data_IF_823668747675
#
_entry.id   IF_823668747675
#
_cell.length_a   1.000
_cell.length_b   1.000
_cell.length_c   1.000
_cell.angle_alpha   90.00
_cell.angle_beta   90.00
_cell.angle_gamma   90.00
#
_symmetry.space_group_name_H-M   'P 1'
#
loop_
_entity.id
_entity.type
_entity.pdbx_description
1 polymer ?
#
# COMPACT_ATOMS: atom_id res chain seq x y z
N UNK A 1 73.83 -4.03 26.99
CA UNK A 1 72.27 -4.33 27.79
C UNK A 1 71.80 -5.40 28.03
N UNK A 2 71.32 -5.30 29.03
CA UNK A 2 70.83 -6.35 30.38
C UNK A 2 69.86 -7.50 29.51
N UNK A 3 69.81 -8.91 29.15
CA UNK A 3 68.98 -9.67 28.65
C UNK A 3 67.60 -9.35 28.60
N UNK A 4 67.31 -8.91 30.14
CA UNK A 4 65.91 -8.78 30.72
C UNK A 4 65.48 -7.23 29.92
N UNK A 5 66.13 -5.61 29.45
CA UNK A 5 65.76 -4.81 28.93
C UNK A 5 64.85 -5.22 27.48
N UNK A 6 66.37 -6.26 27.07
CA UNK A 6 65.43 -7.24 25.62
C UNK A 6 64.33 -7.48 25.53
N UNK A 7 63.97 -8.06 26.27
CA UNK A 7 62.62 -9.34 26.44
C UNK A 7 61.63 -7.92 26.75
N UNK A 8 61.95 -6.88 27.64
CA UNK A 8 61.03 -6.42 28.16
C UNK A 8 60.05 -4.68 26.98
N UNK A 9 61.19 -4.61 25.67
CA UNK A 9 60.96 -3.74 25.03
C UNK A 9 60.14 -4.63 23.44
N UNK A 10 60.66 -6.17 23.76
CA UNK A 10 59.57 -7.06 22.88
C UNK A 10 58.53 -7.29 22.95
N UNK A 11 57.99 -7.39 24.45
CA UNK A 11 56.54 -7.53 25.53
C UNK A 11 55.98 -6.17 24.89
N UNK A 12 56.56 -5.17 25.02
CA UNK A 12 56.08 -3.35 25.11
C UNK A 12 55.54 -2.99 23.53
N UNK A 13 56.66 -3.83 22.53
CA UNK A 13 56.33 -3.48 20.78
C UNK A 13 55.20 -4.62 20.35
N UNK A 14 55.24 -5.41 21.26
CA UNK A 14 53.58 -6.43 20.77
C UNK A 14 52.81 -6.11 21.21
N UNK A 15 52.99 -5.33 22.33
CA UNK A 15 51.66 -4.99 23.08
C UNK A 15 51.04 -3.95 22.56
N UNK A 16 52.04 -2.75 21.65
CA UNK A 16 51.73 -1.30 20.87
C UNK A 16 51.35 -2.06 19.52
N UNK A 17 51.48 -3.26 18.92
CA UNK A 17 51.21 -3.08 17.52
C UNK A 17 49.30 -3.81 18.11
N UNK A 18 49.46 -4.62 19.10
CA UNK A 18 47.90 -5.43 19.21
C UNK A 18 46.79 -4.19 19.38
N UNK A 19 47.27 -3.24 20.34
CA UNK A 19 46.64 -2.22 20.78
C UNK A 19 46.20 -1.47 19.49
N UNK A 20 46.98 -1.47 18.27
CA UNK A 20 46.91 -0.55 16.97
C UNK A 20 46.31 -0.99 16.02
N UNK A 21 45.84 -2.39 16.11
CA UNK A 21 45.18 -3.53 15.41
C UNK A 21 44.70 -3.52 15.91
N UNK A 22 43.74 -3.48 17.32
CA UNK A 22 42.37 -3.10 17.86
C UNK A 22 41.71 -1.59 17.71
N UNK A 23 42.50 -0.59 17.18
CA UNK A 23 42.30 0.80 16.93
C UNK A 23 42.04 0.95 15.56
N UNK A 24 42.44 -0.32 14.88
CA UNK A 24 41.80 -0.22 13.34
C UNK A 24 39.96 0.15 13.50
N UNK A 25 39.86 1.34 12.79
CA UNK A 25 38.32 1.45 12.53
C UNK A 25 38.13 0.30 11.39
N UNK A 26 37.20 -0.94 12.14
CA UNK A 26 36.48 -1.70 11.29
C UNK A 26 35.95 -0.66 10.27
N UNK A 27 36.68 -0.59 8.99
CA UNK A 27 35.76 -0.39 7.93
C UNK A 27 34.72 -1.54 7.50
N UNK A 28 33.29 -0.95 8.53
CA UNK A 28 32.34 -1.66 7.42
C UNK A 28 31.92 -0.75 6.49
N UNK A 29 32.11 -1.73 5.09
CA UNK A 29 31.94 -1.85 4.02
C UNK A 29 30.65 -1.89 4.05
N UNK A 30 29.73 -1.22 4.14
CA UNK A 30 28.07 -1.00 3.71
C UNK A 30 28.57 -1.65 2.06
N UNK A 31 28.55 -2.87 2.33
CA UNK A 31 27.55 -3.13 0.21
C UNK A 31 26.49 -2.81 0.35
N UNK A 32 26.23 -1.65 0.10
CA UNK A 32 25.24 -1.04 -0.34
C UNK A 32 25.14 -1.39 -1.67
N UNK A 33 24.22 -2.70 -2.29
CA UNK A 33 23.72 -3.01 -3.57
C UNK A 33 23.23 -1.75 -3.65
N UNK A 34 23.72 -0.97 -5.45
CA UNK A 34 22.80 -0.20 -6.04
C UNK A 34 22.02 -0.24 -6.35
N UNK A 35 20.61 -0.25 -5.67
CA UNK A 35 19.27 -0.27 -6.40
C UNK A 35 18.92 0.41 -7.50
N UNK A 36 19.46 0.03 -8.89
CA UNK A 36 19.53 0.81 -10.08
C UNK A 36 17.21 0.57 -10.22
N UNK A 37 16.46 1.91 -9.88
CA UNK A 37 15.35 1.93 -9.94
C UNK A 37 14.65 2.99 -11.26
N UNK A 38 14.13 2.14 -12.51
CA UNK A 38 13.43 3.39 -13.48
C UNK A 38 12.42 4.44 -13.04
N UNK A 39 11.82 4.08 -11.87
CA UNK A 39 10.86 5.01 -11.23
C UNK A 39 11.49 6.13 -10.51
N UNK A 40 10.46 7.25 -10.25
CA UNK A 40 10.86 8.65 -10.29
C UNK A 40 10.85 8.66 -8.65
N UNK A 41 9.84 7.78 -8.00
CA UNK A 41 10.07 7.69 -6.68
C UNK A 41 9.84 6.29 -6.23
N UNK A 42 10.53 6.12 -4.75
CA UNK A 42 9.90 4.70 -4.43
C UNK A 42 10.37 4.32 -2.84
N UNK A 43 9.79 3.60 -2.00
CA UNK A 43 10.36 3.47 -1.33
C UNK A 43 10.38 1.89 -0.53
N UNK A 44 10.88 1.38 0.60
CA UNK A 44 11.26 -0.03 1.03
C UNK A 44 11.10 0.47 2.43
N UNK A 45 9.73 -0.49 2.85
CA UNK A 45 9.73 -0.38 4.36
C UNK A 45 9.34 -1.57 4.96
N UNK A 46 10.24 -1.91 6.53
CA UNK A 46 9.78 -3.21 6.72
C UNK A 46 8.40 -2.06 7.80
N UNK A 47 6.80 -3.28 7.04
CA UNK A 47 5.77 -2.48 8.44
C UNK A 47 5.55 -2.75 9.87
N UNK A 48 6.19 -3.88 10.53
CA UNK A 48 6.41 -3.93 12.23
C UNK A 48 6.86 -2.52 12.59
N UNK A 49 8.15 -2.30 12.17
CA UNK A 49 8.87 -0.98 12.98
C UNK A 49 8.29 0.32 12.12
N UNK A 50 8.15 -0.07 11.11
CA UNK A 50 8.10 1.46 10.20
C UNK A 50 9.68 1.81 9.49
N UNK A 51 10.59 0.74 9.91
CA UNK A 51 12.01 0.95 9.41
C UNK A 51 12.16 1.33 7.52
N UNK A 52 12.48 2.28 7.08
CA UNK A 52 12.37 2.62 5.77
C UNK A 52 14.15 1.85 5.76
N UNK A 53 14.23 0.93 4.62
CA UNK A 53 15.63 -0.02 4.39
C UNK A 53 16.53 0.63 2.46
N UNK A 54 15.73 1.40 2.07
CA UNK A 54 15.63 1.62 1.19
C UNK A 54 14.72 3.21 0.47
N UNK A 55 15.27 4.15 0.09
CA UNK A 55 14.36 5.49 -0.78
C UNK A 55 15.06 6.11 -1.77
N UNK A 56 13.71 6.37 -2.41
CA UNK A 56 14.79 7.72 -3.75
C UNK A 56 13.35 8.45 -4.31
N UNK A 57 13.58 9.52 -3.97
CA UNK A 57 12.98 10.95 -3.74
C UNK A 57 10.84 10.70 -3.18
N UNK A 58 11.13 9.74 -2.15
CA UNK A 58 10.16 9.24 -1.80
C UNK A 58 9.14 10.46 -1.16
N UNK A 59 9.34 11.87 -1.29
CA UNK A 59 8.26 12.86 -0.64
C UNK A 59 8.29 13.73 -1.89
N UNK A 60 8.36 13.15 -2.95
CA UNK A 60 7.66 13.93 -4.46
C UNK A 60 6.67 13.96 -4.64
N UNK A 61 5.67 14.72 -4.81
CA UNK A 61 4.57 14.87 -5.18
C UNK A 61 4.32 14.62 -6.03
N UNK A 62 2.93 13.37 -6.14
CA UNK A 62 2.58 12.42 -7.65
C UNK A 62 1.04 12.27 -7.50
N UNK A 63 0.55 12.05 -8.57
CA UNK A 63 -0.62 11.66 -8.26
C UNK A 63 -0.49 10.04 -8.14
N UNK A 64 -1.67 9.69 -7.36
CA UNK A 64 -1.80 8.42 -6.87
C UNK A 64 -2.28 7.40 -7.63
N UNK A 65 -3.47 7.60 -8.73
CA UNK A 65 -4.32 6.82 -9.67
C UNK A 65 -4.90 6.10 -8.49
N UNK A 66 -5.23 4.91 -9.14
CA UNK A 66 -6.28 4.00 -8.20
C UNK A 66 -4.89 3.06 -6.79
N UNK A 67 -3.64 4.08 -6.13
CA UNK A 67 -3.21 2.99 -5.06
C UNK A 67 -4.32 4.25 -3.72
N UNK A 68 -4.78 4.79 -4.66
CA UNK A 68 -6.06 6.03 -3.88
C UNK A 68 -6.77 5.11 -2.76
N UNK A 69 -7.01 4.00 -3.24
CA UNK A 69 -7.84 3.01 -3.17
C UNK A 69 -7.51 2.03 -1.43
N UNK A 70 -6.35 2.38 -1.60
CA UNK A 70 -5.89 2.08 0.17
C UNK A 70 -6.24 2.53 1.47
N UNK A 71 -6.57 3.89 1.28
CA UNK A 71 -7.31 5.20 1.83
C UNK A 71 -8.83 4.51 2.20
N UNK A 72 -9.33 4.29 0.81
CA UNK A 72 -10.69 3.86 0.68
C UNK A 72 -10.86 2.58 1.72
N UNK A 73 -9.89 1.23 1.30
CA UNK A 73 -9.84 0.14 2.08
C UNK A 73 -10.05 0.17 3.61
N UNK A 74 -8.97 0.87 3.89
CA UNK A 74 -8.12 1.61 5.18
C UNK A 74 -9.51 2.17 6.06
N UNK A 75 -10.31 3.13 5.37
CA UNK A 75 -11.87 3.61 6.42
C UNK A 75 -12.90 2.68 5.97
N UNK A 76 -12.99 1.94 5.02
CA UNK A 76 -14.01 0.39 5.01
C UNK A 76 -13.45 -0.58 6.14
N UNK A 77 -12.31 -0.85 6.75
CA UNK A 77 -11.80 -1.96 7.78
C UNK A 77 -11.72 -1.29 8.84
N UNK A 78 -11.93 0.32 8.92
CA UNK A 78 -12.08 0.91 10.20
C UNK A 78 -13.39 0.90 10.40
N UNK A 79 -14.41 1.62 9.55
CA UNK A 79 -15.76 1.29 9.76
C UNK A 79 -16.24 -0.54 10.57
N UNK A 80 -15.81 -1.51 9.58
CA UNK A 80 -16.00 -2.74 9.96
C UNK A 80 -15.62 -3.28 11.47
N UNK A 81 -14.48 -2.65 11.72
CA UNK A 81 -13.71 -2.97 13.18
C UNK A 81 -14.83 -2.48 14.29
N UNK A 82 -15.04 -1.15 13.98
CA UNK A 82 -16.37 0.13 14.83
C UNK A 82 -17.23 -0.76 14.88
N UNK A 83 -17.57 -1.46 13.94
CA UNK A 83 -19.62 -2.32 14.11
C UNK A 83 -20.51 -1.52 13.41
N UNK A 84 -19.84 -0.39 12.77
CA UNK A 84 -20.66 0.54 12.06
C UNK A 84 -21.30 -0.02 10.41
N UNK A 85 -20.56 -0.73 9.80
CA UNK A 85 -20.61 -1.76 9.06
C UNK A 85 -20.82 -3.49 9.19
N UNK A 86 -20.89 -4.09 8.63
CA UNK A 86 -20.56 -5.49 8.83
C UNK A 86 -20.62 -6.17 6.99
N UNK A 87 -20.03 -7.47 6.78
CA UNK A 87 -19.12 -7.79 5.40
C UNK A 87 -20.55 -8.52 5.41
N UNK A 88 -21.47 -8.50 5.86
CA UNK A 88 -22.77 -8.97 5.17
C UNK A 88 -23.93 -7.78 4.88
N UNK A 89 -23.43 -6.50 5.43
CA UNK A 89 -24.40 -5.65 4.89
C UNK A 89 -24.74 -5.33 3.30
N UNK A 90 -26.11 -5.19 2.67
CA UNK A 90 -26.36 -4.89 1.42
C UNK A 90 -26.34 -3.10 0.99
N UNK A 91 -25.14 -3.37 0.27
CA UNK A 91 -25.66 -1.83 -0.64
C UNK A 91 -25.56 -1.48 -1.72
N UNK A 92 -26.65 -0.70 -1.78
CA UNK A 92 -27.29 -0.33 -2.96
C UNK A 92 -26.26 0.92 -4.21
N UNK A 93 -26.28 -0.04 -5.02
CA UNK A 93 -25.55 1.03 -6.09
C UNK A 93 -26.60 2.29 -6.73
N UNK A 94 -25.78 3.55 -6.27
CA UNK A 94 -26.35 4.78 -6.93
C UNK A 94 -26.26 4.74 -8.89
N UNK A 95 -27.05 5.89 -8.98
CA UNK A 95 -26.60 6.18 -10.59
C UNK A 95 -25.30 6.94 -10.16
N UNK A 96 -24.87 7.56 -9.57
CA UNK A 96 -23.21 8.08 -9.51
C UNK A 96 -22.17 6.81 -9.41
N UNK A 97 -22.50 5.96 -8.58
CA UNK A 97 -21.44 5.08 -8.92
C UNK A 97 -21.76 4.31 -9.51
N UNK A 98 -22.85 3.84 -10.37
CA UNK A 98 -22.89 3.42 -11.65
C UNK A 98 -22.22 4.58 -12.96
N UNK A 99 -22.40 5.09 -13.15
CA UNK A 99 -21.65 6.38 -13.95
C UNK A 99 -20.13 6.33 -13.90
N UNK A 100 -19.32 5.75 -13.06
CA UNK A 100 -18.03 5.74 -12.67
C UNK A 100 -17.17 5.07 -13.70
N UNK A 101 -15.92 5.98 -14.78
CA UNK A 101 -15.68 5.29 -15.72
C UNK A 101 -13.97 4.50 -14.98
N UNK A 102 -13.28 4.63 -16.47
CA UNK A 102 -11.85 3.54 -15.87
C UNK A 102 -12.32 2.36 -15.38
N UNK A 103 -11.54 1.95 -14.55
CA UNK A 103 -11.78 0.08 -14.07
C UNK A 103 -13.16 0.30 -13.46
N UNK A 104 -13.58 -1.10 -13.94
CA UNK A 104 -15.13 -1.03 -13.18
C UNK A 104 -15.50 -3.10 -13.03
N UNK A 105 -16.51 -2.64 -12.18
CA UNK A 105 -17.02 -4.23 -12.26
C UNK A 105 -18.33 -4.31 -12.71
N UNK A 106 -18.90 -3.03 -13.59
CA UNK A 106 -19.92 -2.77 -14.50
C UNK A 106 -21.61 -3.15 -13.00
N UNK A 107 -21.43 -2.17 -12.26
CA UNK A 107 -22.93 -2.55 -11.34
C UNK A 107 -23.32 -1.92 -12.10
N UNK A 108 -24.71 -2.10 -11.98
CA UNK A 108 -25.81 -1.83 -12.52
C UNK A 108 -26.35 -0.60 -11.30
N UNK A 109 -27.61 0.24 -11.42
CA UNK A 109 -28.41 1.30 -10.80
C UNK A 109 -29.37 0.37 -10.23
N UNK A 110 -29.45 0.07 -9.04
CA UNK A 110 -30.26 -0.38 -7.98
C UNK A 110 -29.58 -1.42 -7.93
N UNK A 111 -28.75 -2.18 -8.28
CA UNK A 111 -28.01 -3.47 -7.89
C UNK A 111 -27.76 -3.40 -6.23
N UNK A 112 -27.79 -4.53 -5.66
CA UNK A 112 -27.66 -4.88 -4.23
C UNK A 112 -26.06 -5.94 -4.56
N UNK A 113 -25.27 -5.66 -3.79
CA UNK A 113 -24.01 -6.16 -3.07
C UNK A 113 -23.61 -6.37 -2.17
N UNK A 114 -23.09 -7.23 -1.30
CA UNK A 114 -23.00 -7.13 0.13
C UNK A 114 -21.12 -6.18 0.23
N UNK A 115 -20.98 -5.70 1.13
CA UNK A 115 -20.01 -5.29 1.76
C UNK A 115 -18.71 -5.84 1.41
N UNK A 116 -18.49 -7.32 1.57
CA UNK A 116 -17.71 -8.50 1.23
C UNK A 116 -17.58 -8.46 -0.30
N UNK A 117 -18.48 -8.49 -1.05
CA UNK A 117 -18.60 -8.51 -2.78
C UNK A 117 -17.88 -6.99 -2.89
N UNK A 118 -18.18 -6.09 -2.11
CA UNK A 118 -17.27 -4.50 -3.07
C UNK A 118 -16.16 -4.29 -2.47
N UNK A 119 -15.75 -4.91 -1.23
CA UNK A 119 -14.11 -4.98 -1.04
C UNK A 119 -13.24 -6.07 -2.08
N UNK A 120 -13.88 -7.11 -2.30
CA UNK A 120 -13.51 -8.36 -3.44
C UNK A 120 -13.60 -7.34 -4.88
N UNK A 121 -14.00 -6.34 -5.24
CA UNK A 121 -14.24 -5.54 -6.19
C UNK A 121 -13.42 -4.85 -6.34
N UNK A 122 -12.87 -3.66 -5.28
CA UNK A 122 -12.22 -3.10 -5.15
C UNK A 122 -10.80 -3.35 -5.06
N UNK A 123 -10.45 -4.27 -4.63
CA UNK A 123 -8.99 -5.02 -4.30
C UNK A 123 -8.55 -6.02 -5.83
N UNK A 124 -9.13 -6.97 -6.17
CA UNK A 124 -9.04 -7.35 -7.04
C UNK A 124 -8.67 -6.84 -8.57
N UNK A 125 -10.44 -6.48 -9.29
CA UNK A 125 -10.47 -5.80 -9.97
C UNK A 125 -10.40 -3.98 -10.15
N UNK A 126 -10.12 -3.54 -9.16
CA UNK A 126 -10.35 -1.99 -8.56
C UNK A 126 -11.24 -1.41 -9.44
N UNK A 127 -12.61 -1.66 -9.04
CA UNK A 127 -13.46 -1.25 -9.26
C UNK A 127 -13.89 0.63 -8.84
N UNK A 128 -13.75 1.36 -9.59
CA UNK A 128 -14.28 2.78 -9.09
C UNK A 128 -15.87 2.35 -8.75
N UNK A 129 -16.83 1.88 -9.58
CA UNK A 129 -18.40 1.84 -9.17
C UNK A 129 -17.85 1.42 -7.64
N UNK A 130 -17.73 0.15 -7.38
CA UNK A 130 -17.67 -0.49 -5.86
C UNK A 130 -17.00 0.52 -5.00
N UNK A 131 -15.91 1.25 -5.36
CA UNK A 131 -15.37 1.89 -4.64
C UNK A 131 -16.00 3.20 -3.91
N UNK A 132 -17.01 3.93 -5.05
CA UNK A 132 -18.08 5.07 -4.68
C UNK A 132 -19.46 4.64 -4.06
N UNK A 133 -19.82 3.36 -4.37
CA UNK A 133 -21.30 2.56 -3.67
C UNK A 133 -20.22 2.29 -2.20
N UNK A 134 -19.36 2.13 -2.23
CA UNK A 134 -19.24 1.45 -0.83
C UNK A 134 -18.73 2.89 -0.16
N UNK A 135 -18.11 4.25 -0.41
CA UNK A 135 -18.17 5.44 -0.08
C UNK A 135 -19.12 6.06 0.62
N UNK A 136 -20.45 5.83 -0.53
CA UNK A 136 -21.78 6.89 -0.17
C UNK A 136 -22.41 5.79 0.82
N UNK A 137 -22.08 4.77 1.19
CA UNK A 137 -22.65 3.67 1.91
C UNK A 137 -22.61 4.09 3.38
N UNK A 138 -21.11 4.51 3.22
CA UNK A 138 -20.30 4.64 4.61
C UNK A 138 -20.83 6.47 5.17
N UNK A 139 -20.68 7.17 4.18
CA UNK A 139 -20.64 8.91 4.42
C UNK A 139 -21.90 9.35 3.83
N UNK A 140 -22.71 8.73 3.31
CA UNK A 140 -23.93 9.09 2.59
C UNK A 140 -23.30 9.89 1.36
N UNK A 141 -22.45 9.91 0.97
CA UNK A 141 -21.95 10.49 -0.18
C UNK A 141 -20.34 10.84 -0.58
N UNK A 142 -19.87 10.26 -1.63
CA UNK A 142 -18.32 10.38 -1.73
C UNK A 142 -17.63 11.60 -1.15
N UNK A 143 -18.49 12.72 -1.57
CA UNK A 143 -17.94 14.01 -0.91
C UNK A 143 -17.54 14.10 0.46
N UNK A 144 -18.75 13.58 1.49
CA UNK A 144 -18.48 12.95 2.42
C UNK A 144 -17.14 12.13 3.08
N UNK A 145 -17.55 11.05 2.04
CA UNK A 145 -16.18 9.95 2.38
C UNK A 145 -14.55 10.66 1.68
N UNK A 146 -14.61 11.61 1.26
CA UNK A 146 -13.50 12.41 0.25
C UNK A 146 -12.94 13.12 2.31
N UNK A 147 -13.44 13.83 2.68
CA UNK A 147 -13.55 14.56 3.90
C UNK A 147 -12.80 13.64 5.44
N UNK A 148 -13.38 12.32 4.66
CA UNK A 148 -12.83 11.28 5.95
C UNK A 148 -11.95 10.64 5.69
N UNK A 149 -11.32 10.35 4.61
CA UNK A 149 -10.27 10.30 3.79
C UNK A 149 -8.92 11.35 3.95
N UNK A 150 -9.51 12.67 4.44
CA UNK A 150 -8.13 13.67 4.30
C UNK A 150 -8.30 13.99 5.62
N UNK A 151 -9.44 13.60 6.22
CA UNK A 151 -8.79 13.64 8.16
C UNK A 151 -8.14 12.36 8.65
N UNK A 152 -8.31 11.71 7.62
CA UNK A 152 -7.41 10.18 8.11
C UNK A 152 -6.53 10.20 7.23
N UNK A 153 -6.07 10.89 6.60
CA UNK A 153 -4.61 10.98 5.94
C UNK A 153 -3.88 12.30 6.98
N UNK A 154 -4.29 13.33 7.53
CA UNK A 154 -3.80 14.57 8.31
C UNK A 154 -3.46 13.45 9.81
N UNK A 155 -4.41 12.81 10.20
CA UNK A 155 -4.19 12.10 11.32
C UNK A 155 -2.94 10.90 11.32
N UNK A 156 -2.62 10.24 9.85
CA UNK A 156 -1.04 9.50 9.91
C UNK A 156 -0.22 10.53 10.04
N UNK A 157 0.05 11.58 10.02
CA UNK A 157 1.19 12.70 8.88
C UNK A 157 1.47 12.50 7.98
N UNK A 158 0.36 12.68 6.85
CA UNK A 158 0.44 12.46 5.20
C UNK A 158 0.64 13.62 5.20
N UNK A 159 1.33 14.89 5.85
CA UNK A 159 1.16 16.27 4.83
C UNK A 159 1.15 16.33 3.30
N UNK A 160 1.63 15.53 2.73
CA UNK A 160 1.77 15.33 1.52
C UNK A 160 0.61 14.91 0.65
N UNK A 161 -0.40 14.59 1.13
CA UNK A 161 -1.37 13.97 0.90
C UNK A 161 -2.73 14.31 0.75
N UNK A 162 -3.43 15.19 -0.22
CA UNK A 162 -5.12 15.28 -0.62
C UNK A 162 -5.74 14.65 -1.47
N UNK A 163 -6.62 14.11 -1.02
CA UNK A 163 -7.78 13.50 -1.72
C UNK A 163 -9.15 14.32 -2.49
N UNK A 164 -9.35 14.20 -3.77
CA UNK A 164 -10.53 14.58 -4.35
C UNK A 164 -11.39 13.73 -4.53
N UNK A 165 -11.23 12.31 -4.68
CA UNK A 165 -12.56 11.52 -4.85
C UNK A 165 -11.62 9.77 -4.27
N UNK A 166 -12.55 8.71 -4.28
CA UNK A 166 -12.25 7.88 -3.23
C UNK A 166 -11.56 6.67 -4.24
N UNK A 167 -11.28 7.16 -5.59
CA UNK A 167 -11.22 5.84 -6.40
C UNK A 167 -9.56 6.32 -7.06
N UNK A 168 -9.16 7.22 -7.01
CA UNK A 168 -8.24 8.00 -7.77
C UNK A 168 -8.28 8.33 -9.03
N UNK A 169 -9.41 8.63 -9.93
CA UNK A 169 -9.94 8.69 -11.26
C UNK A 169 -9.65 9.91 -11.59
N UNK A 170 -9.88 11.16 -11.00
CA UNK A 170 -9.57 12.54 -11.15
C UNK A 170 -7.78 12.99 -11.64
N UNK A 171 -7.88 13.54 -12.85
CA UNK A 171 -6.39 13.71 -13.59
C UNK A 171 -6.15 15.67 -12.59
N UNK A 172 -7.05 16.15 -11.42
CA UNK A 172 -6.59 17.17 -11.16
C UNK A 172 -5.62 17.08 -10.00
N UNK A 173 -4.42 18.15 -10.60
CA UNK A 173 -3.09 18.36 -9.71
C UNK A 173 -3.17 18.12 -8.08
N UNK A 174 -4.74 18.80 -7.66
CA UNK A 174 -5.30 18.53 -6.08
C UNK A 174 -5.16 17.28 -5.37
N UNK A 175 -5.55 16.45 -6.16
CA UNK A 175 -5.33 15.21 -5.96
C UNK A 175 -4.08 14.27 -6.11
N UNK A 176 -3.18 14.25 -4.71
CA UNK A 176 -1.62 14.26 -5.04
C UNK A 176 -1.19 13.19 -3.46
N UNK A 177 -0.36 12.63 -3.70
CA UNK A 177 0.27 11.59 -2.84
C UNK A 177 1.82 11.62 -2.30
N UNK A 178 2.52 11.03 -1.75
CA UNK A 178 4.10 10.61 -2.24
C UNK A 178 3.98 8.73 -1.77
N UNK A 179 5.16 9.29 -2.06
CA UNK A 179 5.98 7.35 -1.90
C UNK A 179 5.33 7.00 -0.60
N UNK A 180 5.72 7.72 0.30
CA UNK A 180 6.07 7.85 1.97
C UNK A 180 4.80 7.93 2.56
N UNK A 181 3.94 8.82 2.31
CA UNK A 181 2.62 8.43 2.68
C UNK A 181 1.79 7.30 2.07
N UNK A 182 2.14 6.45 0.79
CA UNK A 182 1.52 5.50 0.64
C UNK A 182 1.89 4.59 1.56
N UNK A 183 3.59 4.32 1.59
CA UNK A 183 4.02 3.36 2.66
C UNK A 183 3.69 3.78 4.32
N UNK A 184 2.79 4.73 4.31
CA UNK A 184 2.14 4.67 5.67
C UNK A 184 0.73 4.34 5.42
N UNK A 185 0.02 4.63 4.96
CA UNK A 185 -1.10 4.20 5.02
C UNK A 185 -1.56 2.61 4.70
N UNK A 186 -0.33 2.85 3.42
CA UNK A 186 -0.18 0.88 3.48
C UNK A 186 0.01 0.09 5.03
N UNK A 187 1.03 0.59 5.45
CA UNK A 187 1.33 0.18 6.78
C UNK A 187 0.50 0.00 7.82
N UNK A 188 -0.50 1.18 8.16
CA UNK A 188 -1.92 1.32 8.88
C UNK A 188 -2.83 0.14 8.76
N UNK A 189 -3.34 -0.13 7.22
CA UNK A 189 -3.73 -0.28 6.63
C UNK A 189 -3.36 -2.36 6.88
N UNK A 190 -2.62 -2.66 6.58
CA UNK A 190 -1.72 -4.39 6.90
C UNK A 190 -1.60 -4.47 8.34
N UNK A 191 -1.34 -3.80 9.11
CA UNK A 191 -1.15 -4.20 10.20
C UNK A 191 -2.11 -3.74 11.48
N UNK A 192 -3.42 -3.00 11.03
CA UNK A 192 -4.07 -3.04 11.95
C UNK A 192 -5.12 -3.92 11.57
N UNK A 193 -4.99 -4.39 10.12
CA UNK A 193 -6.17 -4.84 9.43
C UNK A 193 -5.84 -6.25 8.73
N UNK A 194 -5.25 -7.04 9.53
CA UNK A 194 -4.61 -7.95 8.52
C UNK A 194 -5.24 -8.71 7.61
N UNK A 195 -6.88 -8.88 8.04
CA UNK A 195 -8.19 -9.81 6.86
C UNK A 195 -7.90 -9.06 5.89
N UNK A 196 -7.21 -7.59 5.38
CA UNK A 196 -7.16 -7.41 4.19
C UNK A 196 -6.59 -8.30 3.27
N UNK A 197 -5.41 -9.17 3.82
CA UNK A 197 -4.55 -10.28 2.93
C UNK A 197 -5.50 -11.16 2.27
N UNK A 198 -7.19 -11.53 2.79
CA UNK A 198 -7.57 -12.80 2.44
C UNK A 198 -8.31 -11.72 0.82
N UNK A 199 -8.18 -10.79 0.70
CA UNK A 199 -8.51 -9.84 -0.41
C UNK A 199 -7.50 -9.62 -0.92
N UNK A 200 -6.11 -9.39 -0.90
CA UNK A 200 -5.42 -8.50 -1.72
C UNK A 200 -4.76 -9.79 -1.96
N UNK A 201 -4.66 -11.02 -1.69
CA UNK A 201 -4.16 -12.41 -2.24
C UNK A 201 -4.90 -12.84 -3.38
N UNK A 202 -6.30 -12.90 -4.29
CA UNK A 202 -7.66 -13.53 -4.52
C UNK A 202 -6.62 -13.57 -6.29
N UNK A 203 -6.53 -13.99 -6.71
CA UNK A 203 -6.14 -13.77 -8.44
C UNK A 203 -7.37 -13.43 -9.20
N UNK A 204 -8.48 -14.18 -9.25
CA UNK A 204 -9.56 -14.35 -9.47
C UNK A 204 -10.93 -14.92 -8.82
N UNK A 205 -11.95 -14.56 -8.84
CA UNK A 205 -12.94 -14.73 -8.20
C UNK A 205 -14.27 -14.49 -8.68
N UNK A 206 -15.17 -15.19 -8.80
CA UNK A 206 -16.78 -14.98 -9.72
C UNK A 206 -17.34 -14.45 -8.26
N UNK A 207 -17.78 -13.49 -9.38
CA UNK A 207 -19.45 -12.58 -8.55
C UNK A 207 -20.59 -12.56 -9.05
N UNK A 208 -21.64 -12.18 -8.41
CA UNK A 208 -22.72 -12.21 -9.03
C UNK A 208 -23.89 -10.90 -9.08
N UNK A 209 -23.74 -10.93 -10.33
CA UNK A 209 -24.71 -9.37 -10.51
C UNK A 209 -25.99 -9.82 -10.35
N UNK A 210 -26.75 -9.32 -9.46
CA UNK A 210 -28.16 -9.48 -9.29
C UNK A 210 -28.98 -8.07 -9.73
N UNK A 211 -29.43 -7.99 -10.99
CA UNK A 211 -30.51 -6.86 -11.02
C UNK A 211 -31.63 -7.20 -11.64
N UNK A 212 -32.58 -6.09 -12.17
CA UNK A 212 -33.58 -6.11 -12.85
C UNK A 212 -34.16 -7.63 -13.98
N UNK A 213 -32.81 -7.37 -14.43
CA UNK A 213 -32.98 -8.53 -15.45
C UNK A 213 -32.60 -9.75 -15.66
N UNK A 214 -32.01 -10.33 -14.61
CA UNK A 214 -31.84 -11.57 -13.61
C UNK A 214 -30.61 -11.30 -13.15
N UNK A 215 -29.92 -12.47 -13.24
CA UNK A 215 -28.67 -13.20 -12.43
C UNK A 215 -27.39 -13.15 -12.96
N UNK A 216 -26.28 -12.92 -13.12
CA UNK A 216 -25.40 -12.95 -14.28
C UNK A 216 -23.72 -13.03 -13.44
N UNK A 217 -22.80 -14.12 -13.63
CA UNK A 217 -21.52 -13.85 -13.44
C UNK A 217 -20.55 -13.27 -13.88
N UNK A 218 -20.02 -12.78 -12.85
CA UNK A 218 -18.94 -12.01 -13.61
C UNK A 218 -17.28 -12.38 -12.55
N UNK A 219 -16.32 -12.65 -13.84
CA UNK A 219 -14.95 -13.30 -12.66
C UNK A 219 -14.20 -11.74 -12.51
N UNK A 220 -14.05 -10.97 -11.53
CA UNK A 220 -12.90 -10.70 -11.02
C UNK A 220 -11.37 -11.06 -11.49
N UNK A 221 -10.92 -10.54 -11.86
CA UNK A 221 -8.89 -10.42 -12.34
C UNK A 221 -8.44 -9.42 -11.62
N UNK A 222 -7.03 -9.99 -11.06
CA UNK A 222 -6.15 -9.50 -9.85
C UNK A 222 -5.50 -8.50 -11.09
N UNK A 223 -5.05 -6.78 -10.66
CA UNK A 223 -4.56 -6.49 -11.38
C UNK A 223 -2.74 -6.59 -11.27
N UNK A 224 -2.74 -6.64 -9.88
CA UNK A 224 -1.93 -7.21 -9.19
C UNK A 224 -0.83 -8.59 -9.63
N UNK A 225 0.28 -8.40 -11.37
CA UNK A 225 0.84 -9.37 -11.46
C UNK A 225 1.92 -10.28 -10.63
N UNK A 226 2.21 -9.32 -9.81
CA UNK A 226 3.35 -9.54 -8.42
C UNK A 226 3.17 -11.15 -8.06
N UNK A 227 1.70 -11.52 -7.40
CA UNK A 227 0.93 -12.40 -6.95
C UNK A 227 1.37 -13.77 -7.90
N UNK A 228 1.70 -13.45 -8.98
CA UNK A 228 2.22 -15.05 -9.72
C UNK A 228 3.25 -15.20 -10.04
N UNK A 229 4.15 -13.92 -9.99
CA UNK A 229 6.05 -13.79 -10.16
C UNK A 229 6.54 -14.10 -8.68
N UNK A 230 5.73 -13.90 -7.40
CA UNK A 230 6.93 -13.76 -6.08
C UNK A 230 5.94 -14.59 -5.36
N UNK A 231 6.29 -15.84 -5.10
CA UNK A 231 5.48 -16.69 -3.57
C UNK A 231 5.31 -16.01 -2.62
N UNK A 232 5.93 -14.88 -2.11
CA UNK A 232 5.53 -14.04 -0.64
C UNK A 232 5.14 -13.16 -1.10
N UNK A 233 4.48 -12.34 -2.68
CA UNK A 233 3.83 -11.49 -2.31
C UNK A 233 2.22 -11.24 -1.68
N UNK A 234 1.97 -10.46 -0.98
CA UNK A 234 0.29 -10.36 -0.31
C UNK A 234 -0.17 -9.44 -0.54
N UNK A 235 -0.05 -8.73 -1.54
CA UNK A 235 -1.04 -7.45 -2.14
C UNK A 235 0.00 -6.48 -2.41
N UNK A 236 0.03 -4.72 -2.26
CA UNK A 236 -1.19 -4.42 -2.08
C UNK A 236 -2.52 -3.91 -3.18
N UNK A 237 -1.91 -3.07 -4.18
CA UNK A 237 -2.78 -2.41 -4.79
C UNK A 237 -2.18 -1.48 -6.12
N UNK A 238 -1.98 -2.16 -7.12
CA UNK A 238 -1.72 -1.22 -8.09
C UNK A 238 -2.80 0.07 -8.96
N UNK A 239 -2.39 0.77 -9.70
CA UNK A 239 -2.75 2.14 -9.90
C UNK A 239 -2.02 2.54 -11.72
N UNK A 240 -3.24 3.06 -12.24
CA UNK A 240 -2.16 3.35 -13.89
C UNK A 240 -3.26 4.81 -14.11
N UNK A 241 -3.09 5.70 -14.48
CA UNK A 241 -3.49 7.02 -15.61
C UNK A 241 -3.06 7.68 -16.39
N UNK A 242 -3.22 8.06 -17.25
CA UNK A 242 -2.29 8.76 -18.08
C UNK A 242 -1.31 9.85 -17.60
N UNK A 243 -1.91 10.39 -16.45
CA UNK A 243 -1.27 11.38 -15.76
C UNK A 243 -0.02 10.72 -14.95
N UNK A 244 -0.41 10.04 -14.04
CA UNK A 244 0.10 8.62 -12.70
C UNK A 244 1.49 7.93 -13.60
N UNK A 245 1.02 7.38 -14.89
CA UNK A 245 1.68 6.69 -15.19
C UNK A 245 1.42 5.11 -14.47
N UNK A 246 2.36 4.30 -14.21
CA UNK A 246 2.34 3.66 -13.45
C UNK A 246 2.55 3.16 -11.72
N UNK A 247 1.94 3.39 -10.73
CA UNK A 247 1.79 3.19 -9.25
C UNK A 247 1.84 1.54 -8.86
N UNK A 248 2.31 1.29 -8.09
CA UNK A 248 2.28 0.26 -7.57
C UNK A 248 2.80 0.51 -5.65
N UNK A 249 1.70 -0.23 -5.14
CA UNK A 249 2.16 -0.50 -3.41
C UNK A 249 1.78 -1.91 -3.32
N UNK A 250 3.21 -2.63 -2.75
CA UNK A 250 3.27 -3.68 -3.22
C UNK A 250 3.87 -4.38 -1.80
N UNK A 251 2.90 -5.73 -1.04
CA UNK A 251 3.24 -6.08 0.44
C UNK A 251 4.02 -7.97 -0.35
N UNK A 252 4.72 -7.69 0.63
CA UNK A 252 5.37 -9.37 0.58
C UNK A 252 5.43 -9.86 2.70
N UNK A 253 5.22 -11.27 2.39
CA UNK A 253 5.53 -11.26 3.76
C UNK A 253 6.58 -12.74 3.38
N UNK A 254 8.02 -12.83 4.10
CA UNK A 254 8.54 -14.15 4.10
C UNK A 254 9.14 -14.11 5.41
N UNK A 255 8.90 -15.26 6.11
CA UNK A 255 10.11 -15.47 7.28
C UNK A 255 9.16 -15.14 8.59
N UNK A 256 7.81 -14.32 8.28
CA UNK A 256 7.00 -13.52 9.27
C UNK A 256 7.76 -11.80 9.32
N UNK A 257 8.29 -11.39 7.99
CA UNK A 257 8.50 -9.96 7.81
C UNK A 257 7.76 -9.67 6.90
N UNK A 258 6.85 -8.49 7.32
CA UNK A 258 6.33 -8.14 6.42
C UNK A 258 6.74 -7.00 5.57
N UNK A 259 6.60 -6.92 4.19
CA UNK A 259 7.64 -5.73 3.68
C UNK A 259 6.43 -4.92 3.09
N UNK A 260 7.01 -3.40 2.93
CA UNK A 260 5.99 -2.25 1.61
C UNK A 260 7.37 -1.99 0.86
N UNK A 261 6.64 -2.08 -0.79
CA UNK A 261 7.86 -1.31 -1.51
C UNK A 261 6.75 -0.43 -2.63
N UNK A 262 6.47 0.56 -2.14
CA UNK A 262 5.90 1.60 -3.36
C UNK A 262 6.99 1.57 -4.13
N UNK A 263 6.36 1.96 -5.70
CA UNK A 263 6.49 2.85 -6.73
C UNK A 263 5.67 3.94 -7.69
N UNK A 264 6.26 4.92 -7.35
CA UNK A 264 5.60 5.74 -8.49
C UNK A 264 6.39 6.37 -9.57
#
# INVERSE_FOLDING_TARGET
MNKTKKTWIRILSAVLIWIEVLMMPICRMEVCAQIELTSPSAILMEASTGTVLFEKNPDEVRSPASITKIMTLLLIFENLEKGKIKLEDEVVTSAHAKSMGGSQVFLEEGEIQTVDTLIKCITVASGNDASVAMAEYIAGSEGGFVNMMNEKAAQLGMDNTHFLDCCGLTSDSGHHTTARDVATMSRELINRYPAIYEYTKIWMEDITHVTRQGSKPFTLSSTNKLLKQYPWATGLKTGSTSTAKYCFSATANKDGIDMIAVVM
#
